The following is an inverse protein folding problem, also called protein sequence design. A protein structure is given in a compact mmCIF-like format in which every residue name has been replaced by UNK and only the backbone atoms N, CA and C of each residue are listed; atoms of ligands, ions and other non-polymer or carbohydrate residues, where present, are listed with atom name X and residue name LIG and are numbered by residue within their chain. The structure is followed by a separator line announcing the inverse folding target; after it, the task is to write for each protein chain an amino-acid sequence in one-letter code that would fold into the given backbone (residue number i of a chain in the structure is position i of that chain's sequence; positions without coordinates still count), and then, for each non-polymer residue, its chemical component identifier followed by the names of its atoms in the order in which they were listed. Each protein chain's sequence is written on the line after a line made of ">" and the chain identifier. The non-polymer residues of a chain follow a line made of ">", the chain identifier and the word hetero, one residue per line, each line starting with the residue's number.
data_IF_102443762845
#
_entry.id   IF_102443762845
#
_cell.length_a   1.000
_cell.length_b   1.000
_cell.length_c   1.000
_cell.angle_alpha   90.00
_cell.angle_beta   90.00
_cell.angle_gamma   90.00
#
_symmetry.space_group_name_H-M   'P 1'
#
loop_
_entity.id
_entity.type
_entity.pdbx_description
1 polymer ?
#
# COMPACT_ATOMS: atom_id res chain seq x y z
N UNK A 1 22.02 20.13 -5.43
CA UNK A 1 20.90 19.51 -5.70
C UNK A 1 19.49 20.52 -5.51
N UNK A 2 18.56 20.54 -6.49
CA UNK A 2 17.81 21.06 -6.52
C UNK A 2 16.57 20.37 -5.42
N UNK A 3 16.84 21.25 -4.33
CA UNK A 3 15.39 20.53 -3.35
C UNK A 3 14.16 21.62 -3.65
N UNK A 4 13.48 20.52 -4.10
CA UNK A 4 12.10 21.22 -4.20
C UNK A 4 11.48 22.32 -3.02
N UNK A 5 10.57 22.96 -4.01
CA UNK A 5 10.35 24.08 -2.80
C UNK A 5 9.63 23.23 -1.10
N UNK A 6 9.86 24.43 -0.51
CA UNK A 6 10.09 23.93 1.38
C UNK A 6 8.11 23.44 0.94
N UNK A 7 7.36 24.30 -0.10
CA UNK A 7 5.74 23.63 0.07
C UNK A 7 5.70 22.27 -1.10
N UNK A 8 6.64 21.91 -1.72
CA UNK A 8 6.49 20.59 -2.57
C UNK A 8 6.74 19.66 -1.47
N UNK A 9 7.57 19.73 -0.53
CA UNK A 9 8.49 18.44 0.52
C UNK A 9 7.46 18.33 1.11
N UNK A 10 6.81 19.67 1.58
CA UNK A 10 5.67 19.41 3.11
C UNK A 10 4.56 18.78 2.15
N UNK A 11 4.35 18.43 1.09
CA UNK A 11 2.96 18.08 -0.20
C UNK A 11 3.53 16.52 -0.13
N UNK A 12 4.64 16.08 -0.39
CA UNK A 12 5.19 15.11 -0.49
C UNK A 12 5.40 14.30 0.59
N UNK A 13 5.59 14.77 1.95
CA UNK A 13 5.53 14.19 3.22
C UNK A 13 4.18 14.12 3.69
N UNK A 14 2.70 15.08 2.78
CA UNK A 14 1.66 14.64 3.64
C UNK A 14 1.23 13.57 2.99
N UNK A 15 1.30 13.06 1.46
CA UNK A 15 0.88 12.39 0.64
C UNK A 15 1.43 10.85 0.79
N UNK A 16 2.53 11.15 1.72
CA UNK A 16 3.60 9.43 2.08
C UNK A 16 2.57 9.27 3.01
N UNK A 17 2.39 10.53 4.25
CA UNK A 17 1.34 9.73 5.88
C UNK A 17 0.29 9.63 5.42
N UNK A 18 -0.43 10.17 3.83
CA UNK A 18 -1.60 9.42 3.61
C UNK A 18 -1.73 7.99 3.13
N UNK A 19 -0.76 7.59 2.65
CA UNK A 19 -0.81 6.12 1.90
C UNK A 19 -0.54 5.51 3.14
N UNK A 20 0.64 5.37 4.22
CA UNK A 20 1.15 4.97 5.02
C UNK A 20 -0.18 4.71 5.96
N UNK A 21 -0.99 5.53 6.32
CA UNK A 21 -2.47 5.89 7.09
C UNK A 21 -3.19 4.58 6.53
N UNK A 22 -3.52 4.66 4.90
CA UNK A 22 -4.72 4.11 4.25
C UNK A 22 -4.12 2.40 3.97
N UNK A 23 -2.73 2.43 4.35
CA UNK A 23 -1.70 0.70 4.22
C UNK A 23 -2.33 0.34 5.83
N UNK A 24 -2.34 1.10 6.60
CA UNK A 24 -2.37 0.62 8.14
C UNK A 24 -3.78 0.41 8.30
N UNK A 25 -4.34 1.07 7.38
CA UNK A 25 -6.06 0.41 8.10
C UNK A 25 -6.95 -0.51 7.20
N UNK A 26 -5.44 -1.68 6.24
CA UNK A 26 -5.61 -2.78 5.88
C UNK A 26 -6.35 -4.15 6.45
N UNK A 27 -7.29 -5.10 6.31
CA UNK A 27 -7.06 -5.98 6.79
C UNK A 27 -6.03 -6.77 7.44
N UNK A 28 -5.34 -7.15 8.49
CA UNK A 28 -4.31 -7.74 8.36
C UNK A 28 -3.27 -8.82 7.36
N UNK A 29 -4.48 -9.61 6.38
CA UNK A 29 -3.96 -10.17 5.62
C UNK A 29 -3.93 -9.79 4.52
N UNK A 30 -4.50 -8.31 4.01
CA UNK A 30 -3.96 -7.36 2.91
C UNK A 30 -3.06 -6.89 2.89
N UNK A 31 -2.54 -6.22 4.02
CA UNK A 31 -1.08 -5.97 4.68
C UNK A 31 0.12 -6.67 4.63
N UNK A 32 -0.20 -7.77 5.04
CA UNK A 32 0.52 -8.97 4.70
C UNK A 32 1.36 -9.08 3.32
N UNK A 33 0.55 -9.40 2.47
CA UNK A 33 0.54 -9.41 1.37
C UNK A 33 1.17 -8.61 0.45
N UNK A 34 0.58 -7.12 0.97
CA UNK A 34 1.30 -5.77 0.40
C UNK A 34 2.81 -5.76 0.95
N UNK A 35 2.77 -6.14 2.37
CA UNK A 35 4.55 -6.05 2.51
C UNK A 35 5.11 -6.96 1.98
N UNK A 36 5.06 -7.57 1.85
CA UNK A 36 6.02 -8.97 1.13
C UNK A 36 5.99 -8.51 -0.16
N UNK A 37 4.98 -8.30 -0.88
CA UNK A 37 5.02 -7.73 -2.64
C UNK A 37 5.89 -6.17 -2.75
N UNK A 38 5.70 -5.54 -1.96
CA UNK A 38 6.38 -4.07 -2.21
C UNK A 38 7.61 -3.40 -1.28
N UNK A 39 7.45 -4.14 -0.15
CA UNK A 39 8.43 -3.72 1.14
C UNK A 39 9.60 -4.88 0.93
N UNK A 40 9.35 -6.02 0.92
CA UNK A 40 9.86 -7.27 0.65
C UNK A 40 10.90 -7.68 -0.18
N UNK A 41 10.00 -6.84 -1.52
CA UNK A 41 10.12 -7.23 -2.98
C UNK A 41 9.83 -8.47 -3.47
N UNK A 42 9.18 -9.67 -2.58
CA UNK A 42 8.90 -10.66 -3.17
C UNK A 42 8.09 -10.61 -4.47
N UNK A 43 8.23 -11.65 -5.40
CA UNK A 43 7.49 -12.39 -6.05
C UNK A 43 5.62 -12.97 -5.44
N UNK A 44 4.56 -13.51 -6.46
CA UNK A 44 3.44 -13.71 -5.89
C UNK A 44 3.98 -15.10 -5.81
N UNK A 45 5.13 -16.17 -6.03
CA UNK A 45 5.22 -17.43 -5.63
C UNK A 45 5.83 -17.48 -4.23
N UNK A 46 6.52 -16.30 -3.76
CA UNK A 46 7.48 -16.17 -3.32
C UNK A 46 6.32 -15.93 -1.82
N UNK A 47 5.74 -15.07 -2.02
CA UNK A 47 4.79 -14.64 -1.27
C UNK A 47 3.92 -15.72 -0.64
N UNK A 48 3.42 -16.79 -1.42
CA UNK A 48 2.59 -17.47 -1.82
C UNK A 48 3.09 -18.55 -0.78
N UNK A 49 4.08 -19.05 -0.77
CA UNK A 49 5.35 -20.00 0.18
C UNK A 49 5.18 -19.30 1.23
N UNK A 50 5.80 -18.08 2.00
CA UNK A 50 6.13 -17.88 2.83
C UNK A 50 4.38 -17.39 3.91
N UNK A 51 3.38 -17.16 3.03
CA UNK A 51 2.09 -17.19 3.90
C UNK A 51 1.26 -18.29 3.85
N UNK A 52 1.97 -19.36 3.29
CA UNK A 52 1.29 -20.75 3.18
C UNK A 52 -0.38 -20.33 2.28
N UNK A 53 -0.47 -20.06 1.66
CA UNK A 53 -1.53 -19.50 0.68
C UNK A 53 -1.19 -20.01 -0.74
N UNK A 54 -2.47 -19.97 -1.68
CA UNK A 54 -2.49 -20.42 -3.11
C UNK A 54 -1.70 -18.67 -3.85
N UNK A 55 -0.94 -18.94 -5.08
CA UNK A 55 -0.63 -17.90 -5.67
C UNK A 55 -1.77 -17.08 -6.10
N UNK A 56 -2.96 -17.66 -6.57
CA UNK A 56 -4.23 -17.08 -7.00
C UNK A 56 -5.23 -15.80 -6.15
N UNK A 57 -4.30 -16.84 -4.85
CA UNK A 57 -5.18 -15.71 -3.26
C UNK A 57 -3.89 -14.80 -3.08
N UNK A 58 -2.61 -14.96 -3.44
CA UNK A 58 -1.80 -13.56 -3.08
C UNK A 58 -2.38 -12.72 -4.10
N UNK A 59 -2.84 -13.10 -5.61
CA UNK A 59 -2.90 -11.80 -6.39
C UNK A 59 -4.34 -11.50 -6.40
N UNK A 60 -5.42 -11.89 -6.05
CA UNK A 60 -6.75 -11.43 -5.27
C UNK A 60 -6.52 -10.79 -4.11
N UNK A 61 -6.32 -10.79 -3.11
CA UNK A 61 -5.65 -10.10 -2.10
C UNK A 61 -4.48 -9.01 -2.56
N UNK A 62 -3.87 -9.23 -3.07
CA UNK A 62 -2.61 -7.85 -3.79
C UNK A 62 -4.03 -7.00 -4.30
N UNK A 63 -5.21 -7.55 -4.84
CA UNK A 63 -5.62 -6.15 -6.12
C UNK A 63 -7.15 -6.32 -5.16
N UNK A 64 -7.66 -6.68 -4.33
CA UNK A 64 -8.37 -6.11 -3.09
C UNK A 64 -7.58 -5.14 -2.23
N UNK A 65 -6.37 -5.11 -1.79
CA UNK A 65 -5.40 -4.55 -0.82
C UNK A 65 -5.49 -2.76 -1.38
N UNK A 66 -4.96 -3.24 -2.81
CA UNK A 66 -4.58 -1.74 -3.65
C UNK A 66 -6.14 -0.75 -3.85
N UNK A 67 -7.06 -1.55 -4.24
CA UNK A 67 -8.52 -0.71 -4.32
C UNK A 67 -9.27 -0.56 -3.23
N UNK A 68 -8.69 -1.27 -1.69
CA UNK A 68 -9.04 -0.71 -0.51
C UNK A 68 -7.81 0.53 0.06
N UNK A 69 -6.75 0.55 -0.70
CA UNK A 69 -6.17 1.81 -0.44
C UNK A 69 -6.33 3.17 -0.96
N UNK A 70 -6.35 2.43 -2.94
CA UNK A 70 -7.39 3.86 -3.70
C UNK A 70 -8.50 4.75 -3.23
N UNK A 71 -9.47 3.73 -2.61
CA UNK A 71 -10.43 4.47 -2.19
C UNK A 71 -10.24 5.13 -0.75
N UNK A 72 -9.71 4.17 0.18
CA UNK A 72 -9.18 5.31 1.13
C UNK A 72 -8.61 6.74 0.69
N UNK A 73 -7.78 6.63 -0.15
CA UNK A 73 -6.83 8.19 -0.28
C UNK A 73 -8.58 9.08 -0.97
N UNK A 74 -9.27 8.22 -1.82
CA UNK A 74 -10.17 9.64 -2.62
C UNK A 74 -10.84 9.60 -1.38
N UNK A 75 -11.84 8.78 -0.62
CA UNK A 75 -12.29 9.49 0.62
C UNK A 75 -11.56 10.63 1.47
N UNK A 76 -10.56 10.56 1.55
CA UNK A 76 -9.76 11.56 2.61
C UNK A 76 -9.82 12.76 1.54
N UNK A 77 -9.59 12.79 0.17
CA UNK A 77 -9.44 13.89 -0.49
C UNK A 77 -10.70 14.52 -0.85
N UNK A 78 -11.96 14.10 -0.33
CA UNK A 78 -13.16 14.36 -0.53
C UNK A 78 -13.94 14.71 1.07
N UNK A 79 -13.02 14.95 1.68
CA UNK A 79 -13.11 15.01 3.17
C UNK A 79 -11.93 16.60 3.17
N UNK A 80 -11.25 16.94 2.17
CA UNK A 80 -10.54 17.95 2.66
C UNK A 80 -11.05 18.88 1.71
#
# INVERSE_FOLDING_TARGET
>A
MPTASAEEEALLGEQRREVLAAGQALPPRQREVVVLRYWSHLGEAETAEVLGISRGTVKSTTSRALRAVEKALEQRRDDR
#
